data_IF_747251165400
#
_entry.id   IF_747251165400
#
_cell.length_a   1.000
_cell.length_b   1.000
_cell.length_c   1.000
_cell.angle_alpha   90.00
_cell.angle_beta   90.00
_cell.angle_gamma   90.00
#
_symmetry.space_group_name_H-M   'P 1'
#
loop_
_entity.id
_entity.type
_entity.pdbx_description
1 polymer ?
#
# COMPACT_ATOMS: atom_id res chain seq x y z
N UNK A 1 -17.76 2.67 -36.94
CA UNK A 1 -16.96 1.83 -36.31
C UNK A 1 -16.83 2.40 -34.79
N UNK A 2 -15.67 3.77 -34.59
CA UNK A 2 -15.65 4.11 -33.74
C UNK A 2 -16.44 4.81 -32.88
N UNK A 3 -17.36 5.56 -32.94
CA UNK A 3 -18.49 5.67 -32.28
C UNK A 3 -19.39 4.80 -31.03
N UNK A 4 -19.51 3.78 -32.18
CA UNK A 4 -20.29 2.51 -31.80
C UNK A 4 -19.18 1.93 -30.80
N UNK A 5 -17.98 1.75 -30.43
CA UNK A 5 -17.74 0.86 -29.96
C UNK A 5 -17.48 1.69 -28.30
N UNK A 6 -17.10 3.34 -28.32
CA UNK A 6 -17.19 4.26 -27.36
C UNK A 6 -18.56 4.14 -27.01
N UNK A 7 -19.64 3.83 -27.37
CA UNK A 7 -21.57 4.25 -26.83
C UNK A 7 -21.22 2.41 -25.62
N UNK A 8 -20.83 1.80 -25.71
CA UNK A 8 -20.80 0.65 -25.44
C UNK A 8 -19.97 1.32 -23.27
N UNK A 9 -18.59 1.69 -23.70
CA UNK A 9 -18.31 1.87 -22.27
C UNK A 9 -19.02 3.16 -21.66
N UNK A 10 -19.35 4.31 -22.61
CA UNK A 10 -20.29 5.25 -22.03
C UNK A 10 -21.69 4.78 -21.59
N UNK A 11 -22.19 4.13 -21.82
CA UNK A 11 -23.49 3.24 -21.61
C UNK A 11 -23.11 2.51 -20.23
N UNK A 12 -22.36 1.69 -20.02
CA UNK A 12 -21.62 0.73 -18.85
C UNK A 12 -21.60 2.11 -17.26
N UNK A 13 -20.68 3.44 -17.86
CA UNK A 13 -20.47 4.24 -17.33
C UNK A 13 -21.74 4.71 -16.32
N UNK A 14 -22.49 5.27 -17.32
CA UNK A 14 -23.90 5.48 -16.97
C UNK A 14 -24.72 4.88 -16.01
N UNK A 15 -24.84 3.22 -16.62
CA UNK A 15 -25.26 2.38 -15.47
C UNK A 15 -24.78 1.66 -14.62
N UNK A 16 -23.67 1.70 -14.20
CA UNK A 16 -23.00 1.71 -13.08
C UNK A 16 -22.82 2.67 -12.45
N UNK A 17 -23.02 4.21 -12.92
CA UNK A 17 -23.13 5.52 -11.67
C UNK A 17 -24.63 5.43 -11.39
N UNK A 18 -25.86 4.90 -12.23
CA UNK A 18 -27.14 4.97 -11.63
C UNK A 18 -27.20 3.90 -10.63
N UNK A 19 -26.66 2.48 -10.59
CA UNK A 19 -26.61 1.61 -9.75
C UNK A 19 -25.80 1.62 -8.49
N UNK A 20 -24.41 2.00 -8.63
CA UNK A 20 -23.16 2.32 -7.51
C UNK A 20 -23.54 3.68 -6.53
N UNK A 21 -24.39 4.87 -7.07
CA UNK A 21 -24.96 5.63 -6.23
C UNK A 21 -25.77 5.06 -4.97
N UNK A 22 -26.69 4.23 -5.75
CA UNK A 22 -27.55 3.60 -4.41
C UNK A 22 -26.76 2.84 -3.37
N UNK A 23 -25.79 2.04 -3.77
CA UNK A 23 -24.76 1.40 -2.62
C UNK A 23 -24.21 2.74 -1.74
N UNK A 24 -23.58 3.24 -2.37
CA UNK A 24 -22.85 4.71 -1.42
C UNK A 24 -24.17 5.24 -0.47
N UNK A 25 -25.20 5.99 -0.85
CA UNK A 25 -26.25 6.33 -0.27
C UNK A 25 -27.33 5.44 0.74
N UNK A 26 -26.92 3.85 0.69
CA UNK A 26 -27.28 3.22 0.98
C UNK A 26 -26.13 3.08 2.83
N UNK A 27 -24.91 2.57 2.45
CA UNK A 27 -23.67 2.55 2.89
C UNK A 27 -23.70 4.53 4.30
N UNK A 28 -23.92 4.94 3.62
CA UNK A 28 -23.97 6.33 4.43
C UNK A 28 -25.40 6.35 5.15
N UNK A 29 -26.47 6.14 4.98
CA UNK A 29 -27.65 5.49 5.87
C UNK A 29 -26.71 4.70 7.23
N UNK A 30 -26.18 2.92 6.48
CA UNK A 30 -26.03 2.69 7.59
C UNK A 30 -25.21 3.28 8.76
N UNK A 31 -24.23 4.22 8.07
CA UNK A 31 -22.71 5.06 8.86
C UNK A 31 -23.55 5.68 9.57
N UNK A 32 -24.84 6.69 9.72
CA UNK A 32 -25.01 7.13 10.52
C UNK A 32 -26.15 6.51 11.14
N UNK A 33 -26.45 5.72 11.24
CA UNK A 33 -27.66 4.95 11.93
C UNK A 33 -26.70 3.94 13.03
N UNK A 34 -25.22 3.84 12.92
CA UNK A 34 -24.31 3.41 13.96
C UNK A 34 -23.26 4.61 14.68
N UNK A 35 -23.73 5.82 13.77
CA UNK A 35 -22.29 6.83 14.78
C UNK A 35 -23.72 8.03 15.43
N UNK A 36 -25.17 7.99 15.30
CA UNK A 36 -25.69 8.92 15.72
C UNK A 36 -25.71 9.41 17.10
N UNK A 37 -25.31 8.25 18.26
CA UNK A 37 -25.32 8.27 19.86
C UNK A 37 -23.77 9.04 19.49
N UNK A 38 -23.30 9.41 19.10
CA UNK A 38 -21.45 10.15 19.07
C UNK A 38 -21.92 11.37 19.37
N UNK A 39 -22.00 11.98 20.42
CA UNK A 39 -22.54 13.59 20.64
C UNK A 39 -21.40 13.73 21.58
N UNK A 40 -20.55 15.68 21.23
CA UNK A 40 -20.29 15.77 22.45
C UNK A 40 -20.78 16.05 23.84
N UNK A 41 -20.19 15.41 24.61
CA UNK A 41 -20.84 15.26 26.04
C UNK A 41 -19.87 15.95 27.22
N UNK A 42 -18.98 16.26 26.82
CA UNK A 42 -18.16 16.81 28.66
C UNK A 42 -16.68 17.50 27.30
N UNK A 43 -16.15 18.45 28.35
CA UNK A 43 -14.89 19.03 27.72
C UNK A 43 -13.91 18.07 27.71
N UNK A 44 -13.34 17.34 29.05
CA UNK A 44 -12.35 16.83 29.15
C UNK A 44 -12.90 15.35 29.56
N UNK A 45 -12.16 14.06 29.01
CA UNK A 45 -12.35 12.79 29.53
C UNK A 45 -10.85 12.66 30.73
N UNK A 46 -9.86 13.42 30.56
CA UNK A 46 -9.38 13.46 31.37
C UNK A 46 -7.94 12.47 30.99
N UNK A 47 -8.02 11.83 29.70
CA UNK A 47 -7.07 10.42 29.03
C UNK A 47 -5.74 11.42 28.88
N UNK A 48 -4.53 10.49 28.72
CA UNK A 48 -3.27 11.05 28.73
C UNK A 48 -2.72 10.22 27.23
N UNK A 49 -3.63 9.28 26.61
CA UNK A 49 -3.84 8.45 25.75
C UNK A 49 -4.38 9.35 24.17
N UNK A 50 -3.19 9.20 23.05
CA UNK A 50 -3.71 9.51 21.89
C UNK A 50 -3.06 8.80 20.75
N UNK A 51 -3.30 9.42 19.64
CA UNK A 51 -2.37 8.78 18.72
C UNK A 51 -1.44 9.67 17.94
N UNK A 52 0.04 9.26 17.68
CA UNK A 52 1.26 9.48 16.83
C UNK A 52 0.59 9.92 15.77
N UNK A 53 0.56 11.25 15.10
CA UNK A 53 0.67 11.77 14.30
C UNK A 53 1.67 12.22 13.01
N UNK A 54 1.69 11.78 11.62
CA UNK A 54 3.43 12.27 10.93
C UNK A 54 2.67 12.38 9.57
N UNK A 55 3.32 12.83 9.08
CA UNK A 55 3.17 13.47 7.62
C UNK A 55 3.08 12.30 7.09
N UNK A 56 2.06 12.48 5.93
CA UNK A 56 1.98 11.01 4.62
C UNK A 56 2.66 11.71 3.21
N UNK A 57 4.17 10.46 3.42
CA UNK A 57 5.26 10.60 2.40
C UNK A 57 4.89 9.67 1.30
N UNK A 58 4.55 10.10 0.12
CA UNK A 58 4.70 8.12 -1.35
C UNK A 58 5.23 9.10 -1.89
N UNK A 59 6.56 8.11 -2.60
CA UNK A 59 7.03 8.45 -3.34
C UNK A 59 8.03 9.27 -3.44
N UNK A 60 8.47 10.00 -2.28
CA UNK A 60 9.63 11.19 -1.92
C UNK A 60 8.41 12.21 -2.06
N UNK A 61 7.23 12.58 -2.24
CA UNK A 61 6.37 13.95 -2.47
C UNK A 61 5.72 13.30 -1.02
N UNK A 62 5.44 14.33 -0.41
CA UNK A 62 4.69 14.71 0.87
C UNK A 62 3.09 14.95 0.32
N UNK A 63 2.21 13.76 0.86
CA UNK A 63 1.20 13.71 -0.11
C UNK A 63 -0.01 14.47 1.17
N UNK A 64 0.41 14.45 1.97
CA UNK A 64 -0.29 14.97 3.33
C UNK A 64 0.65 15.19 4.38
N UNK A 65 1.15 16.90 4.38
CA UNK A 65 1.90 17.52 5.23
C UNK A 65 1.61 17.42 6.87
N UNK A 66 2.41 17.36 7.60
CA UNK A 66 1.99 17.32 9.60
C UNK A 66 1.00 18.22 9.64
N UNK A 67 1.15 19.67 9.14
CA UNK A 67 0.03 20.98 9.62
C UNK A 67 -0.81 20.33 9.11
N UNK A 68 -1.43 19.90 8.01
CA UNK A 68 -3.26 19.72 7.87
C UNK A 68 -3.61 18.43 8.54
N UNK A 69 -2.89 17.06 8.80
CA UNK A 69 -3.10 16.04 9.59
C UNK A 69 -3.54 16.80 11.17
N UNK A 70 -2.76 17.70 11.67
CA UNK A 70 -2.44 17.72 13.23
C UNK A 70 -3.49 19.26 13.39
N UNK A 71 -4.31 20.08 12.50
CA UNK A 71 -5.03 21.35 12.19
C UNK A 71 -6.39 21.28 12.81
N UNK A 72 -6.48 21.66 13.64
CA UNK A 72 -7.51 21.54 14.75
C UNK A 72 -7.69 20.75 15.65
N UNK A 73 -6.94 20.09 16.07
CA UNK A 73 -6.07 18.81 17.19
C UNK A 73 -6.39 19.29 18.23
N UNK A 74 -6.16 18.43 19.54
CA UNK A 74 -5.54 19.15 20.48
C UNK A 74 -4.30 17.90 21.20
N UNK A 75 -3.30 18.46 21.12
CA UNK A 75 -2.11 18.03 21.77
C UNK A 75 -1.73 17.21 23.19
N UNK A 76 -2.02 15.77 22.77
CA UNK A 76 -1.82 14.71 24.14
C UNK A 76 -0.78 15.00 25.45
N UNK A 77 0.64 15.31 24.87
CA UNK A 77 1.64 15.52 25.36
C UNK A 77 2.67 16.64 24.94
N UNK A 78 3.25 17.11 25.49
CA UNK A 78 3.86 18.28 25.29
C UNK A 78 4.90 17.93 24.49
N UNK A 79 5.37 19.02 23.56
CA UNK A 79 6.14 18.85 22.03
C UNK A 79 7.12 19.34 22.65
N UNK A 80 8.53 18.97 22.00
CA UNK A 80 9.67 19.23 22.28
C UNK A 80 10.43 19.90 20.91
N UNK A 81 11.45 20.57 20.86
CA UNK A 81 12.62 21.02 19.79
C UNK A 81 13.26 19.76 20.02
N UNK A 82 13.44 18.83 17.92
CA UNK A 82 14.50 18.32 18.31
C UNK A 82 16.03 19.02 19.20
N UNK A 83 16.12 18.13 19.86
CA UNK A 83 17.86 18.52 20.71
C UNK A 83 17.28 19.60 21.73
N UNK A 84 16.25 20.31 22.28
CA UNK A 84 16.06 20.51 23.33
C UNK A 84 14.75 20.41 24.27
N UNK A 85 14.90 19.65 25.62
CA UNK A 85 14.09 18.84 26.37
C UNK A 85 13.51 19.60 27.82
N UNK A 86 13.93 20.90 27.96
CA UNK A 86 13.98 22.02 28.89
C UNK A 86 12.37 22.68 28.39
N UNK A 87 12.38 22.85 27.53
CA UNK A 87 10.94 24.53 26.87
C UNK A 87 10.43 23.32 25.65
N UNK A 88 9.25 23.13 25.95
CA UNK A 88 8.37 22.47 24.68
C UNK A 88 7.58 23.71 24.49
N UNK A 89 7.79 23.07 23.45
CA UNK A 89 7.08 24.48 21.91
C UNK A 89 5.29 24.59 22.25
N UNK A 90 5.01 23.67 22.40
CA UNK A 90 3.45 23.64 22.78
C UNK A 90 3.46 22.43 23.69
N UNK A 91 2.23 23.12 24.90
CA UNK A 91 2.01 22.14 25.92
C UNK A 91 0.56 21.10 25.96
N UNK A 92 0.57 20.03 26.62
CA UNK A 92 -0.53 19.39 26.29
C UNK A 92 -1.28 20.01 26.52
N UNK A 93 -2.65 19.35 25.48
CA UNK A 93 -4.01 20.24 26.03
C UNK A 93 -4.59 21.44 25.30
N UNK A 94 -3.13 21.76 24.19
CA UNK A 94 -3.14 22.99 23.66
C UNK A 94 -4.00 22.44 22.17
N UNK A 95 -5.00 23.60 22.09
CA UNK A 95 -5.67 23.51 20.60
C UNK A 95 -4.52 23.98 19.57
N UNK A 96 -4.81 22.88 18.70
CA UNK A 96 -3.90 23.38 17.24
C UNK A 96 -4.21 24.31 16.54
N UNK A 97 -3.85 25.50 16.50
CA UNK A 97 -4.79 26.20 15.38
C UNK A 97 -3.63 26.76 13.98
N UNK A 98 -3.89 27.59 13.26
CA UNK A 98 -2.80 28.08 11.74
C UNK A 98 -1.40 28.32 12.28
N UNK A 99 -1.53 29.46 14.07
CA UNK A 99 -0.29 29.77 13.82
C UNK A 99 0.19 28.72 14.67
N UNK A 100 -0.40 28.04 15.80
CA UNK A 100 0.76 26.75 15.84
C UNK A 100 0.97 26.08 14.77
N UNK A 101 0.56 25.35 14.57
CA UNK A 101 0.71 24.65 13.09
C UNK A 101 1.90 25.24 12.27
N UNK A 102 1.95 26.44 12.01
CA UNK A 102 2.98 26.94 11.40
C UNK A 102 4.74 27.04 12.10
N UNK A 103 4.14 26.92 13.44
CA UNK A 103 5.17 27.01 14.27
C UNK A 103 5.64 25.68 14.39
N UNK A 104 5.38 24.79 14.44
CA UNK A 104 5.31 23.32 14.17
C UNK A 104 6.45 22.97 12.95
N UNK A 105 5.81 23.55 11.90
CA UNK A 105 6.40 23.90 10.61
C UNK A 105 7.53 24.08 10.87
N UNK A 106 7.90 25.57 11.17
CA UNK A 106 9.25 26.07 11.62
C UNK A 106 10.15 25.55 12.03
N UNK A 107 9.51 24.66 12.76
CA UNK A 107 10.31 24.08 13.95
C UNK A 107 11.03 22.86 13.68
N UNK A 108 10.35 22.57 12.01
CA UNK A 108 10.38 21.22 11.63
C UNK A 108 10.18 20.01 12.90
N UNK A 109 9.48 20.40 12.92
CA UNK A 109 8.49 18.61 14.21
C UNK A 109 8.10 17.66 13.42
N UNK A 110 8.77 16.50 13.76
CA UNK A 110 8.32 15.15 12.65
C UNK A 110 6.95 14.69 13.11
N UNK A 111 6.40 14.37 14.41
CA UNK A 111 5.89 13.63 14.90
C UNK A 111 5.13 14.11 15.93
N UNK A 112 3.60 14.60 15.86
CA UNK A 112 3.06 15.24 17.10
C UNK A 112 1.76 13.84 17.75
N UNK A 113 2.11 13.73 18.89
CA UNK A 113 0.78 12.89 19.56
C UNK A 113 -0.39 13.75 20.24
N UNK A 114 -1.35 13.43 19.61
CA UNK A 114 -2.61 14.30 19.82
C UNK A 114 -3.75 13.81 20.13
N UNK A 115 -4.80 13.82 21.17
CA UNK A 115 -5.95 13.29 20.86
C UNK A 115 -6.62 12.53 19.55
N UNK A 116 -7.16 11.83 20.16
CA UNK A 116 -8.28 11.01 19.33
C UNK A 116 -9.79 10.73 20.08
N UNK A 117 -10.63 10.90 19.29
CA UNK A 117 -12.14 10.21 19.24
C UNK A 117 -11.92 8.61 19.81
N UNK A 118 -10.63 8.55 19.38
CA UNK A 118 -10.47 6.70 19.50
C UNK A 118 -9.96 6.40 20.89
N UNK A 119 -8.96 6.58 21.55
CA UNK A 119 -8.40 7.27 22.92
C UNK A 119 -9.51 7.71 23.78
N UNK A 120 -10.70 8.12 23.43
CA UNK A 120 -11.50 8.96 24.23
C UNK A 120 -12.13 7.69 25.72
N UNK A 121 -12.19 8.45 26.63
CA UNK A 121 -12.51 7.45 27.93
C UNK A 121 -14.07 8.49 28.40
N UNK A 122 -14.56 9.09 27.53
CA UNK A 122 -15.81 9.40 28.25
C UNK A 122 -16.59 8.21 27.97
N UNK A 123 -17.71 8.03 29.03
CA UNK A 123 -18.82 7.00 29.16
C UNK A 123 -19.95 7.16 27.92
N UNK A 124 -19.82 8.18 27.43
CA UNK A 124 -20.81 8.01 26.40
C UNK A 124 -20.94 9.17 25.96
N UNK A 125 -20.78 9.13 24.73
CA UNK A 125 -20.09 10.18 23.50
C UNK A 125 -19.15 10.23 23.54
N UNK A 126 -18.23 11.50 23.26
CA UNK A 126 -16.86 11.70 23.10
C UNK A 126 -16.76 13.50 23.77
N UNK A 127 -15.86 13.20 24.54
CA UNK A 127 -15.12 14.89 24.83
C UNK A 127 -14.85 15.58 23.80
N UNK A 128 -14.94 17.13 24.12
CA UNK A 128 -14.64 17.93 22.92
C UNK A 128 -12.76 18.06 22.77
N UNK A 129 -12.08 18.12 23.69
CA UNK A 129 -10.80 17.68 23.48
C UNK A 129 -10.29 16.70 22.75
N UNK A 130 -11.31 15.39 23.05
CA UNK A 130 -10.52 14.31 22.18
C UNK A 130 -10.76 14.68 20.47
N UNK A 131 -12.55 15.44 20.25
CA UNK A 131 -12.36 15.66 19.02
C UNK A 131 -11.44 17.22 18.54
N UNK A 132 -11.66 18.24 19.00
CA UNK A 132 -11.04 19.30 18.94
C UNK A 132 -11.93 20.53 18.40
N UNK A 133 -11.42 20.64 17.37
CA UNK A 133 -11.93 22.23 16.21
C UNK A 133 -13.42 21.30 15.36
N UNK A 134 -14.21 22.36 15.69
CA UNK A 134 -15.36 22.39 14.35
C UNK A 134 -14.88 22.86 13.49
N UNK A 135 -14.90 22.12 12.58
CA UNK A 135 -14.12 22.19 10.66
C UNK A 135 -15.42 23.43 10.00
N UNK A 136 -16.47 23.39 10.78
CA UNK A 136 -17.30 24.39 10.09
C UNK A 136 -17.41 25.67 10.17
N UNK A 137 -17.12 25.69 11.53
CA UNK A 137 -17.10 26.96 12.45
C UNK A 137 -16.26 27.28 12.61
N UNK A 138 -14.79 27.16 12.58
CA UNK A 138 -13.86 27.49 12.89
C UNK A 138 -13.25 27.07 14.58
N UNK A 139 -14.18 27.25 15.62
CA UNK A 139 -14.02 26.99 17.06
C UNK A 139 -14.03 26.13 17.31
N UNK A 140 -13.44 25.47 18.92
CA UNK A 140 -13.91 24.11 19.34
C UNK A 140 -14.91 23.88 19.51
N UNK A 141 -15.14 22.38 19.01
CA UNK A 141 -16.47 21.80 19.43
C UNK A 141 -17.28 22.16 20.20
N UNK A 142 -18.82 22.85 20.43
CA UNK A 142 -19.36 22.95 21.27
C UNK A 142 -20.22 21.72 22.34
N UNK A 143 -20.44 21.31 23.03
CA UNK A 143 -21.17 20.47 24.27
C UNK A 143 -22.35 20.38 23.60
N UNK A 144 -22.96 19.00 23.09
CA UNK A 144 -24.28 18.58 22.29
C UNK A 144 -24.14 18.69 20.98
N UNK A 145 -23.28 18.83 20.29
CA UNK A 145 -22.66 18.93 18.89
C UNK A 145 -22.91 17.11 17.84
N UNK A 146 -23.86 16.62 17.14
CA UNK A 146 -23.87 15.71 16.92
C UNK A 146 -22.63 15.10 16.00
N UNK A 147 -21.74 15.10 16.58
CA UNK A 147 -20.45 14.87 15.26
C UNK A 147 -20.22 13.55 14.60
N UNK A 148 -21.00 12.47 15.36
CA UNK A 148 -21.07 10.90 14.88
C UNK A 148 -21.75 11.36 13.41
N UNK A 149 -23.16 11.94 13.53
CA UNK A 149 -23.98 12.16 12.23
C UNK A 149 -23.10 12.83 11.00
N UNK A 150 -22.59 14.12 11.58
CA UNK A 150 -21.68 15.06 10.67
C UNK A 150 -20.31 14.14 9.91
N UNK A 151 -19.76 13.08 10.74
CA UNK A 151 -18.74 12.49 10.36
C UNK A 151 -19.26 11.33 8.88
N UNK A 152 -20.34 10.89 9.25
CA UNK A 152 -21.19 10.03 8.78
C UNK A 152 -21.14 10.98 7.01
N UNK A 153 -21.70 12.10 7.17
CA UNK A 153 -22.04 12.88 5.86
C UNK A 153 -20.86 13.57 5.92
N UNK A 154 -19.88 13.59 6.18
CA UNK A 154 -18.39 14.46 5.45
C UNK A 154 -18.01 12.70 4.75
N UNK A 155 -18.31 11.81 4.80
CA UNK A 155 -17.59 10.80 3.86
C UNK A 155 -18.70 10.32 3.35
N UNK A 156 -20.11 10.00 3.46
CA UNK A 156 -21.00 9.38 2.45
C UNK A 156 -21.45 10.76 1.31
N UNK A 157 -21.26 11.70 1.38
CA UNK A 157 -21.85 12.88 0.47
C UNK A 157 -20.43 12.38 -0.51
N UNK A 158 -19.43 12.94 -0.34
CA UNK A 158 -18.25 13.14 -1.21
C UNK A 158 -17.74 11.84 -1.97
N UNK A 159 -18.56 10.38 -1.18
CA UNK A 159 -17.92 8.94 -1.34
C UNK A 159 -19.31 9.00 -2.41
N UNK A 160 -20.28 9.44 -2.43
CA UNK A 160 -21.88 9.42 -3.58
C UNK A 160 -21.15 10.22 -4.97
N UNK A 161 -20.68 11.04 -4.37
CA UNK A 161 -20.41 12.33 -5.35
C UNK A 161 -19.23 12.05 -6.29
N UNK A 162 -18.31 11.46 -5.80
CA UNK A 162 -17.11 10.73 -6.66
C UNK A 162 -17.61 9.96 -7.65
N UNK A 163 -18.61 8.71 -6.76
CA UNK A 163 -19.07 7.45 -8.01
C UNK A 163 -19.73 8.18 -9.45
N UNK A 164 -20.38 9.80 -8.72
CA UNK A 164 -21.10 9.74 -9.99
C UNK A 164 -20.34 10.48 -11.02
N UNK A 165 -18.93 11.08 -10.50
CA UNK A 165 -18.25 11.74 -11.49
C UNK A 165 -17.10 11.23 -12.30
N UNK A 166 -16.59 9.78 -11.56
CA UNK A 166 -15.76 9.24 -12.25
C UNK A 166 -15.85 8.47 -13.52
N UNK A 167 -17.40 7.53 -13.18
CA UNK A 167 -17.85 7.07 -14.24
C UNK A 167 -18.77 7.24 -15.76
N UNK A 168 -18.60 8.76 -15.24
CA UNK A 168 -19.59 9.20 -16.69
C UNK A 168 -18.28 9.90 -17.94
N UNK A 169 -17.51 9.53 -17.41
CA UNK A 169 -15.43 9.53 -19.11
C UNK A 169 -15.34 7.74 -19.33
N UNK A 170 -16.92 7.27 -18.93
CA UNK A 170 -16.70 5.76 -19.52
C UNK A 170 -16.37 5.14 -21.17
N UNK A 171 -16.33 6.52 -22.13
CA UNK A 171 -16.16 6.59 -23.07
C UNK A 171 -14.69 6.82 -23.96
N UNK A 172 -13.30 7.01 -22.73
CA UNK A 172 -12.36 7.71 -23.29
C UNK A 172 -11.22 7.06 -22.01
N UNK A 173 -10.78 5.91 -21.98
CA UNK A 173 -9.26 5.98 -20.61
C UNK A 173 -7.92 5.98 -21.72
N UNK A 174 -7.67 7.59 -20.86
CA UNK A 174 -6.12 7.55 -20.66
C UNK A 174 -5.15 7.12 -19.77
N UNK A 175 -3.83 6.19 -19.98
CA UNK A 175 -3.49 5.36 -19.09
C UNK A 175 -2.49 6.30 -18.57
N UNK A 176 -2.31 7.31 -17.23
CA UNK A 176 -1.26 6.73 -16.54
C UNK A 176 0.02 6.02 -16.95
N UNK A 177 1.38 6.04 -17.49
CA UNK A 177 2.33 5.09 -17.84
C UNK A 177 2.35 4.23 -16.42
N UNK A 178 2.22 3.27 -16.31
CA UNK A 178 2.85 2.20 -14.91
C UNK A 178 3.86 2.56 -14.42
N UNK A 179 4.11 3.19 -13.09
CA UNK A 179 4.99 3.39 -12.95
C UNK A 179 5.82 1.88 -12.18
N UNK A 180 7.01 1.98 -12.93
CA UNK A 180 7.72 0.43 -13.30
C UNK A 180 9.45 0.55 -12.68
N UNK A 181 9.42 2.19 -11.74
CA UNK A 181 10.67 2.44 -11.31
C UNK A 181 10.59 3.11 -10.05
N UNK A 182 11.48 3.05 -9.06
CA UNK A 182 12.01 4.33 -8.21
C UNK A 182 13.20 5.08 -8.44
N UNK A 183 12.67 6.35 -8.78
CA UNK A 183 13.64 7.15 -8.48
C UNK A 183 13.80 7.96 -7.38
N UNK A 184 14.81 8.02 -6.77
CA UNK A 184 15.02 9.14 -5.40
C UNK A 184 15.40 10.89 -5.90
N UNK A 185 14.62 11.53 -5.35
CA UNK A 185 14.31 13.00 -5.40
C UNK A 185 15.47 13.63 -4.53
N UNK A 186 15.99 13.69 -3.49
CA UNK A 186 16.72 13.96 -2.05
C UNK A 186 17.98 12.92 -2.66
N UNK A 187 19.07 14.06 -1.59
CA UNK A 187 20.17 13.13 -1.88
C UNK A 187 20.26 12.69 -0.68
N UNK A 188 20.92 11.99 -0.11
CA UNK A 188 21.02 11.00 1.71
C UNK A 188 21.25 9.47 1.39
N UNK A 189 20.73 9.14 2.43
CA UNK A 189 21.08 7.66 2.73
C UNK A 189 19.92 6.20 2.66
N UNK A 190 20.07 5.18 1.78
CA UNK A 190 18.93 4.58 2.06
C UNK A 190 18.72 4.11 3.38
N UNK A 191 17.67 3.69 4.07
CA UNK A 191 16.88 2.88 5.05
C UNK A 191 16.07 2.20 4.40
N UNK A 192 16.08 0.51 5.01
CA UNK A 192 15.03 -0.94 4.76
C UNK A 192 14.43 -0.69 5.74
N UNK A 193 13.05 -0.53 5.41
CA UNK A 193 11.85 -0.87 6.38
C UNK A 193 10.88 -1.86 6.44
N UNK A 194 11.27 -3.23 6.66
CA UNK A 194 10.51 -4.10 7.20
C UNK A 194 10.92 -4.50 5.35
N UNK A 195 11.99 -4.77 4.77
CA UNK A 195 11.80 -5.34 3.92
C UNK A 195 13.15 -6.58 4.11
N UNK A 196 12.93 -7.60 3.53
CA UNK A 196 13.88 -9.04 3.14
C UNK A 196 13.96 -8.62 2.03
N UNK A 197 15.15 -9.07 1.84
CA UNK A 197 15.87 -9.09 0.56
C UNK A 197 16.64 -10.11 0.35
N UNK A 198 17.07 -10.51 -0.77
CA UNK A 198 18.05 -11.74 -1.39
C UNK A 198 18.96 -11.14 -2.39
N UNK A 199 20.23 -11.48 -2.61
CA UNK A 199 21.31 -10.99 -3.21
C UNK A 199 21.10 -11.93 -4.35
N UNK A 200 20.96 -11.33 -5.86
CA UNK A 200 21.06 -11.87 -6.73
C UNK A 200 22.25 -12.14 -7.38
N UNK A 201 22.55 -12.73 -8.44
CA UNK A 201 23.99 -12.95 -8.94
C UNK A 201 24.19 -11.84 -10.05
N UNK A 202 24.04 -10.89 -10.10
CA UNK A 202 24.10 -9.88 -10.79
C UNK A 202 24.21 -8.44 -9.85
N UNK A 203 24.41 -8.98 -8.54
CA UNK A 203 24.58 -8.02 -7.40
C UNK A 203 23.78 -7.38 -7.36
N UNK A 204 22.68 -7.09 -7.56
CA UNK A 204 21.32 -6.17 -7.16
C UNK A 204 20.51 -7.23 -6.31
N UNK A 205 19.79 -6.55 -5.27
CA UNK A 205 18.86 -7.28 -4.44
C UNK A 205 17.72 -7.42 -4.83
N UNK A 206 17.00 -8.40 -4.88
CA UNK A 206 15.32 -8.70 -4.68
C UNK A 206 14.71 -8.85 -3.66
N UNK A 207 13.80 -8.04 -3.45
CA UNK A 207 12.59 -7.83 -2.64
C UNK A 207 11.73 -9.62 -2.89
N UNK A 208 11.68 -10.03 -1.03
CA UNK A 208 11.32 -11.19 -1.39
C UNK A 208 10.29 -11.10 0.04
N UNK A 209 10.18 -9.69 0.45
CA UNK A 209 8.69 -9.44 1.80
C UNK A 209 7.81 -8.15 0.93
N UNK A 210 6.73 -8.82 0.73
CA UNK A 210 5.68 -7.72 0.46
C UNK A 210 5.07 -6.81 1.05
N UNK A 211 5.33 -6.50 2.45
CA UNK A 211 5.63 -4.96 3.25
C UNK A 211 6.76 -4.82 3.19
N UNK A 212 7.68 -4.34 2.15
CA UNK A 212 8.89 -4.08 2.23
C UNK A 212 8.86 -2.49 1.77
N UNK A 213 9.62 -1.56 2.66
CA UNK A 213 9.59 -0.28 2.58
C UNK A 213 11.36 0.15 2.08
N UNK A 214 11.26 1.16 1.33
CA UNK A 214 12.50 2.06 1.21
C UNK A 214 12.14 3.30 1.83
N UNK A 215 12.93 4.02 3.03
CA UNK A 215 12.87 5.26 2.80
C UNK A 215 14.42 5.47 2.60
N UNK A 216 14.39 7.15 2.68
CA UNK A 216 15.63 8.34 2.28
C UNK A 216 15.91 8.79 3.47
N UNK A 217 16.92 8.47 4.06
CA UNK A 217 17.11 9.73 5.14
C UNK A 217 18.29 11.07 4.64
N UNK A 218 17.91 11.86 5.45
CA UNK A 218 18.78 12.73 4.92
C UNK A 218 20.29 12.91 5.94
N UNK A 219 20.79 13.75 6.17
CA UNK A 219 22.03 13.83 6.92
C UNK A 219 21.94 14.09 8.37
N UNK A 220 20.54 14.28 8.67
CA UNK A 220 20.76 14.18 9.97
C UNK A 220 19.48 13.13 9.91
N UNK A 221 19.67 12.14 9.77
CA UNK A 221 19.00 11.23 10.07
C UNK A 221 17.06 11.09 9.88
N UNK A 222 16.65 11.99 9.19
CA UNK A 222 14.90 12.54 8.90
C UNK A 222 14.66 11.90 7.85
N UNK A 223 13.82 11.15 7.85
CA UNK A 223 13.22 10.42 6.49
C UNK A 223 12.30 11.55 5.74
N UNK A 224 12.81 11.25 4.64
CA UNK A 224 12.14 12.14 3.67
C UNK A 224 11.28 12.06 2.68
N UNK A 225 12.05 10.69 2.10
CA UNK A 225 11.01 9.47 1.16
C UNK A 225 11.04 8.50 1.50
N UNK A 226 9.59 8.20 1.87
CA UNK A 226 9.51 6.59 1.52
C UNK A 226 8.31 6.12 0.42
N UNK A 227 9.32 4.74 0.13
CA UNK A 227 8.61 4.09 -0.83
C UNK A 227 8.26 2.70 -0.79
N UNK A 228 7.06 2.29 -0.74
CA UNK A 228 6.61 0.95 -0.88
C UNK A 228 6.88 0.25 -2.36
N UNK A 229 7.75 -0.92 -1.58
CA UNK A 229 8.06 -1.81 -2.95
C UNK A 229 7.63 -3.25 -2.66
N UNK A 230 7.06 -3.79 -4.17
CA UNK A 230 6.30 -4.70 -4.65
C UNK A 230 7.63 -6.11 -4.38
N UNK A 231 6.84 -6.63 -4.23
CA UNK A 231 7.71 -8.56 -4.13
C UNK A 231 8.22 -8.78 -5.33
N UNK A 232 9.25 -9.18 -5.35
CA UNK A 232 10.33 -9.60 -6.51
C UNK A 232 10.77 -7.93 -7.04
N UNK A 233 10.98 -6.77 -7.15
CA UNK A 233 11.32 -5.50 -7.11
C UNK A 233 13.28 -5.77 -6.82
N UNK A 234 13.48 -5.40 -8.05
CA UNK A 234 15.32 -5.42 -8.01
C UNK A 234 15.28 -3.98 -7.46
N UNK A 235 16.47 -4.20 -6.37
CA UNK A 235 16.96 -2.90 -5.63
C UNK A 235 18.72 -3.00 -6.56
N UNK A 236 18.75 -1.71 -6.54
CA UNK A 236 20.30 -1.51 -7.11
C UNK A 236 21.25 -0.72 -5.37
N UNK A 237 20.96 -0.44 -4.81
CA UNK A 237 20.86 0.47 -3.52
C UNK A 237 21.25 -0.17 -2.42
N UNK A 238 21.91 -0.60 -1.47
CA UNK A 238 22.08 -1.81 -0.33
C UNK A 238 21.46 -0.50 1.12
N UNK A 239 21.06 -1.49 1.72
CA UNK A 239 20.73 -0.60 3.30
C UNK A 239 21.66 -0.04 3.92
N UNK A 240 21.98 1.60 4.36
CA UNK A 240 23.03 2.64 4.25
C UNK A 240 23.51 2.63 3.61
N UNK A 241 23.50 3.10 2.12
CA UNK A 241 24.43 3.02 0.65
C UNK A 241 23.63 4.90 1.20
N UNK A 242 24.63 5.67 0.42
CA UNK A 242 24.59 6.93 0.09
C UNK A 242 23.83 7.05 -1.44
N UNK A 243 22.98 7.44 -1.27
CA UNK A 243 22.00 7.85 -3.00
C UNK A 243 21.52 9.42 -3.34
N UNK A 244 22.09 9.82 -4.66
CA UNK A 244 21.82 11.25 -5.07
C UNK A 244 19.91 11.29 -5.50
N UNK A 245 20.10 12.77 -5.95
CA UNK A 245 19.17 12.82 -6.43
C UNK A 245 18.96 12.47 -8.01
N UNK A 246 17.78 11.64 -8.45
CA UNK A 246 17.91 11.41 -9.39
C UNK A 246 18.00 9.80 -10.29
N UNK A 247 18.71 9.72 -9.01
CA UNK A 247 18.94 8.19 -8.60
C UNK A 247 18.00 6.81 -8.85
N UNK A 248 17.87 5.96 -9.87
CA UNK A 248 17.19 5.06 -9.56
C UNK A 248 17.84 3.80 -8.78
N UNK A 249 16.91 3.55 -7.84
CA UNK A 249 17.30 2.81 -6.66
C UNK A 249 16.13 1.27 -6.47
N UNK A 250 15.26 1.45 -6.87
CA UNK A 250 14.40 -0.17 -7.79
C UNK A 250 13.82 0.19 -8.66
N UNK A 251 14.21 -0.90 -9.20
CA UNK A 251 12.62 -1.44 -10.21
C UNK A 251 11.79 -2.68 -10.50
N UNK A 252 10.79 -2.71 -11.37
CA UNK A 252 10.09 -4.05 -11.71
C UNK A 252 9.75 -4.22 -12.54
N UNK A 253 8.54 -5.18 -13.05
CA UNK A 253 7.54 -5.27 -14.10
C UNK A 253 6.57 -4.94 -13.27
N UNK A 254 5.85 -3.54 -13.96
CA UNK A 254 4.51 -3.26 -13.78
C UNK A 254 3.64 -3.88 -14.21
N UNK A 255 3.93 -5.18 -15.49
CA UNK A 255 2.51 -6.20 -15.65
C UNK A 255 2.53 -7.56 -15.49
N UNK A 256 3.82 -8.01 -14.49
CA UNK A 256 3.92 -9.11 -14.04
C UNK A 256 4.31 -8.81 -13.01
N UNK A 257 3.36 -9.96 -11.71
CA UNK A 257 4.25 -10.44 -10.32
C UNK A 257 5.27 -11.31 -10.77
N UNK A 258 6.18 -11.27 -10.43
CA UNK A 258 7.55 -12.13 -10.22
C UNK A 258 6.95 -13.20 -9.06
N UNK A 259 7.15 -14.76 -9.27
CA UNK A 259 7.90 -15.37 -7.99
C UNK A 259 9.11 -15.65 -8.64
N UNK A 260 9.61 -15.01 -7.28
CA UNK A 260 11.23 -15.47 -7.03
C UNK A 260 11.93 -16.62 -6.40
N UNK A 261 13.00 -16.82 -6.74
CA UNK A 261 13.52 -18.24 -6.38
C UNK A 261 14.67 -17.14 -4.70
N UNK A 262 14.27 -18.30 -3.55
CA UNK A 262 15.26 -17.47 -2.51
C UNK A 262 16.28 -18.64 -2.32
N UNK A 263 16.63 -19.39 -3.21
CA UNK A 263 17.86 -20.71 -3.04
C UNK A 263 18.19 -20.98 -4.34
N UNK A 264 19.73 -21.18 -4.17
CA UNK A 264 20.35 -21.50 -5.45
C UNK A 264 20.01 -23.52 -5.90
N UNK A 265 19.68 -23.82 -6.92
CA UNK A 265 19.37 -25.09 -7.29
C UNK A 265 18.82 -25.44 -8.57
N UNK A 266 17.95 -26.67 -8.18
CA UNK A 266 17.74 -27.07 -9.81
C UNK A 266 16.41 -26.95 -9.71
N UNK A 267 15.54 -26.98 -11.33
CA UNK A 267 13.95 -26.79 -10.76
C UNK A 267 13.70 -28.26 -10.98
N UNK A 268 12.39 -28.47 -10.23
CA UNK A 268 11.80 -29.11 -10.25
C UNK A 268 10.18 -29.26 -10.12
N UNK A 269 9.39 -29.82 -11.53
CA UNK A 269 8.41 -29.72 -11.52
C UNK A 269 7.65 -30.67 -10.69
N UNK A 270 6.10 -30.25 -9.95
CA UNK A 270 5.21 -31.15 -9.79
C UNK A 270 4.19 -30.62 -10.20
N UNK A 271 3.48 -32.05 -10.03
CA UNK A 271 1.94 -32.05 -10.93
C UNK A 271 1.86 -31.06 -11.80
N UNK A 272 2.86 -31.04 -12.92
CA UNK A 272 2.66 -30.98 -14.08
C UNK A 272 2.22 -31.81 -15.19
N UNK A 273 1.21 -31.85 -15.15
CA UNK A 273 0.80 -32.72 -16.90
C UNK A 273 0.17 -31.76 -17.84
N UNK A 274 0.48 -32.22 -19.01
CA UNK A 274 0.18 -30.75 -20.14
C UNK A 274 -0.77 -31.19 -20.36
N UNK A 275 -1.77 -30.26 -20.97
CA UNK A 275 -2.69 -30.21 -21.92
C UNK A 275 -4.13 -30.07 -20.53
N UNK A 276 -3.50 -30.70 -19.12
CA UNK A 276 -4.40 -30.50 -17.72
C UNK A 276 -4.15 -29.08 -16.97
N UNK A 277 -2.97 -29.53 -16.57
CA UNK A 277 -2.65 -28.37 -15.88
C UNK A 277 -1.56 -27.24 -16.45
N UNK A 278 -0.94 -27.65 -17.39
CA UNK A 278 -0.27 -26.66 -18.19
C UNK A 278 -0.59 -26.33 -19.62
N UNK A 279 -0.73 -25.25 -20.22
CA UNK A 279 -1.07 -25.42 -21.67
C UNK A 279 0.25 -24.68 -22.05
N UNK A 280 0.96 -24.71 -22.91
CA UNK A 280 2.24 -24.26 -23.92
C UNK A 280 0.83 -23.01 -24.75
N UNK A 281 1.83 -22.25 -24.64
CA UNK A 281 1.52 -20.98 -25.35
C UNK A 281 2.39 -20.15 -25.96
N UNK A 282 2.77 -20.30 -27.18
CA UNK A 282 3.52 -19.59 -27.87
C UNK A 282 3.17 -17.83 -27.97
N UNK A 283 4.67 -17.15 -27.97
CA UNK A 283 4.05 -15.88 -28.19
C UNK A 283 4.07 -15.62 -29.43
N UNK A 284 3.10 -15.32 -30.12
CA UNK A 284 3.43 -14.61 -31.98
C UNK A 284 3.98 -13.68 -32.24
N UNK A 285 4.79 -12.65 -31.27
CA UNK A 285 5.91 -11.94 -31.49
C UNK A 285 6.94 -12.34 -31.69
N UNK A 286 7.05 -12.93 -30.38
CA UNK A 286 8.83 -13.47 -30.10
C UNK A 286 8.99 -14.84 -30.77
N UNK A 287 7.87 -15.84 -30.83
CA UNK A 287 7.73 -17.26 -31.50
C UNK A 287 8.42 -18.27 -29.97
N UNK A 288 8.34 -17.44 -28.75
CA UNK A 288 8.91 -18.14 -27.67
C UNK A 288 7.55 -19.14 -26.83
N UNK A 289 7.67 -20.28 -26.87
CA UNK A 289 6.79 -21.05 -25.94
C UNK A 289 7.26 -20.87 -24.57
N UNK A 290 6.04 -20.82 -24.11
CA UNK A 290 6.03 -20.50 -22.88
C UNK A 290 4.63 -21.12 -21.92
N UNK A 291 4.90 -22.03 -20.67
CA UNK A 291 3.65 -22.52 -20.17
C UNK A 291 2.91 -22.17 -19.39
N UNK A 292 1.62 -21.81 -19.86
CA UNK A 292 0.55 -21.54 -18.82
C UNK A 292 -0.05 -22.43 -17.66
N UNK A 293 -0.51 -22.03 -16.90
CA UNK A 293 -0.72 -22.91 -15.67
C UNK A 293 -2.36 -22.78 -15.81
N UNK A 294 -3.23 -23.84 -16.46
CA UNK A 294 -4.70 -23.69 -16.55
C UNK A 294 -5.50 -23.49 -14.54
N UNK A 295 -6.43 -22.93 -15.26
CA UNK A 295 -7.53 -22.73 -13.81
C UNK A 295 -8.00 -24.20 -13.82
N UNK A 296 -8.15 -24.33 -12.28
CA UNK A 296 -8.66 -25.68 -11.64
C UNK A 296 -9.82 -25.77 -11.87
N UNK A 297 -10.88 -24.91 -12.61
CA UNK A 297 -12.40 -25.04 -12.74
C UNK A 297 -12.37 -25.96 -14.45
N UNK A 298 -11.53 -25.49 -14.92
CA UNK A 298 -11.73 -26.06 -16.38
C UNK A 298 -10.84 -27.53 -16.34
N UNK A 299 -10.68 -27.77 -15.27
CA UNK A 299 -9.83 -29.26 -15.67
C UNK A 299 -11.20 -30.31 -15.15
N UNK A 300 -10.76 -31.70 -15.43
CA UNK A 300 -11.35 -33.06 -15.52
C UNK A 300 -11.73 -33.61 -13.85
N UNK A 301 -12.51 -34.49 -13.40
CA UNK A 301 -12.68 -33.99 -12.13
C UNK A 301 -11.71 -34.89 -11.03
N UNK A 302 -10.54 -35.74 -11.37
CA UNK A 302 -9.57 -36.15 -10.94
C UNK A 302 -8.39 -35.22 -11.17
N UNK A 303 -8.22 -34.15 -11.70
CA UNK A 303 -7.21 -32.89 -11.76
C UNK A 303 -7.64 -31.72 -11.04
N UNK A 304 -8.92 -32.06 -10.94
CA UNK A 304 -9.05 -30.83 -9.64
C UNK A 304 -8.25 -30.71 -8.36
N UNK A 305 -7.62 -31.94 -8.11
CA UNK A 305 -6.61 -31.64 -6.95
C UNK A 305 -5.13 -31.11 -7.15
N UNK A 306 -4.76 -31.63 -8.17
CA UNK A 306 -3.37 -31.61 -8.75
C UNK A 306 -3.22 -29.70 -8.68
N UNK A 307 -2.08 -29.82 -7.69
CA UNK A 307 -1.58 -28.21 -7.76
C UNK A 307 -0.15 -28.06 -8.23
N UNK A 308 0.15 -27.56 -9.38
CA UNK A 308 1.48 -27.37 -10.06
C UNK A 308 2.34 -26.41 -8.72
N UNK A 309 3.31 -27.45 -8.57
CA UNK A 309 4.53 -26.84 -7.96
C UNK A 309 5.47 -26.14 -8.80
N UNK A 310 6.19 -25.16 -8.33
CA UNK A 310 7.98 -25.57 -8.55
C UNK A 310 8.79 -25.76 -7.35
N UNK A 311 9.42 -27.60 -7.37
CA UNK A 311 10.40 -27.33 -5.72
C UNK A 311 11.82 -27.00 -6.67
N UNK A 312 12.68 -26.34 -5.40
CA UNK A 312 14.37 -26.62 -5.40
C UNK A 312 14.81 -27.64 -5.72
N UNK A 313 15.77 -28.05 -5.89
CA UNK A 313 16.39 -29.18 -4.99
C UNK A 313 17.92 -29.06 -5.48
N UNK A 314 18.59 -29.88 -4.98
CA UNK A 314 20.14 -29.98 -4.92
C UNK A 314 20.58 -30.73 -5.87
N UNK A 315 22.03 -31.09 -6.53
CA UNK A 315 22.38 -31.35 -7.57
C UNK A 315 22.05 -33.10 -7.46
N UNK A 316 21.72 -33.84 -6.36
CA UNK A 316 21.26 -34.92 -6.00
C UNK A 316 20.07 -35.20 -5.56
N UNK A 317 18.85 -34.31 -6.26
CA UNK A 317 17.85 -34.41 -6.12
C UNK A 317 16.80 -34.30 -4.59
N UNK A 318 17.41 -33.83 -3.80
CA UNK A 318 17.10 -33.61 -2.60
C UNK A 318 16.20 -32.08 -2.04
N UNK A 319 15.35 -32.29 -1.85
CA UNK A 319 14.70 -31.12 -1.92
C UNK A 319 15.47 -30.14 -1.05
N UNK A 320 15.88 -28.59 -1.20
CA UNK A 320 16.55 -28.06 -0.62
C UNK A 320 15.37 -27.13 0.59
N UNK A 321 15.68 -26.51 1.43
CA UNK A 321 14.97 -25.56 2.61
C UNK A 321 15.07 -23.86 2.53
N UNK A 322 13.95 -22.97 2.50
CA UNK A 322 13.96 -21.64 2.32
C UNK A 322 15.05 -20.99 3.84
N UNK A 323 15.73 -20.34 3.38
CA UNK A 323 16.93 -20.06 4.65
C UNK A 323 16.33 -19.17 5.57
N UNK A 324 16.21 -19.41 6.95
CA UNK A 324 15.53 -19.46 7.95
C UNK A 324 14.82 -20.21 8.54
N UNK A 325 14.17 -21.52 7.49
CA UNK A 325 12.73 -22.17 7.96
C UNK A 325 12.94 -23.28 7.77
N UNK A 326 12.07 -24.36 8.29
CA UNK A 326 12.66 -25.54 8.00
C UNK A 326 11.78 -26.20 6.85
N UNK A 327 10.78 -25.37 6.19
CA UNK A 327 10.24 -25.34 4.44
C UNK A 327 11.14 -25.46 3.71
N UNK A 328 10.17 -26.47 3.20
CA UNK A 328 11.23 -27.21 1.50
C UNK A 328 10.87 -25.68 0.75
N UNK A 329 11.73 -25.45 -0.31
CA UNK A 329 11.78 -24.49 -1.12
C UNK A 329 10.39 -24.79 -2.44
N UNK A 330 9.74 -24.69 -1.94
CA UNK A 330 8.46 -25.28 -2.91
C UNK A 330 7.77 -24.10 -3.53
N UNK A 331 6.98 -23.11 -4.68
CA UNK A 331 6.59 -22.38 -4.69
C UNK A 331 5.30 -22.93 -5.52
N UNK A 332 3.80 -22.75 -4.71
CA UNK A 332 2.90 -23.41 -5.68
C UNK A 332 2.59 -21.57 -6.97
N UNK A 333 2.28 -22.74 -8.15
CA UNK A 333 2.03 -21.44 -8.79
C UNK A 333 0.49 -21.24 -9.08
N UNK A 334 0.09 -19.73 -8.98
CA UNK A 334 -1.46 -20.06 -8.94
C UNK A 334 -1.91 -19.81 -10.68
N UNK A 335 -3.49 -20.06 -10.63
CA UNK A 335 -3.68 -19.76 -12.51
C UNK A 335 -2.85 -18.30 -13.28
N UNK A 336 -2.95 -19.18 -14.65
CA UNK A 336 -2.30 -17.83 -15.27
C UNK A 336 -0.75 -17.54 -15.21
N UNK A 337 -0.64 -18.22 -13.77
CA UNK A 337 1.05 -17.82 -13.90
C UNK A 337 2.02 -18.68 -15.62
N UNK A 338 3.09 -17.50 -15.63
CA UNK A 338 3.64 -18.34 -17.59
C UNK A 338 4.89 -18.46 -16.46
N UNK A 339 5.23 -20.07 -16.88
CA UNK A 339 6.38 -20.50 -16.56
C UNK A 339 7.22 -20.60 -17.90
N UNK A 340 8.48 -20.28 -17.57
CA UNK A 340 9.98 -19.73 -18.93
C UNK A 340 10.72 -20.72 -18.80
N UNK A 341 10.75 -21.51 -17.47
CA UNK A 341 12.03 -22.25 -17.19
C UNK A 341 11.96 -23.74 -17.61
N UNK A 342 12.51 -24.51 -17.48
CA UNK A 342 12.40 -25.86 -17.81
C UNK A 342 12.34 -26.81 -16.91
N UNK A 343 12.21 -28.18 -16.87
CA UNK A 343 12.17 -28.96 -16.10
C UNK A 343 13.78 -29.23 -15.81
N UNK A 344 14.39 -29.40 -14.10
CA UNK A 344 15.92 -29.43 -14.11
C UNK A 344 16.80 -28.20 -14.43
N UNK A 345 16.21 -27.19 -15.00
CA UNK A 345 16.87 -25.57 -15.22
C UNK A 345 17.49 -25.64 -14.12
N UNK A 346 19.07 -24.70 -13.76
CA UNK A 346 19.23 -24.01 -13.04
C UNK A 346 18.67 -22.78 -12.50
N UNK A 347 18.63 -22.63 -11.52
CA UNK A 347 18.09 -21.43 -11.03
C UNK A 347 18.92 -21.13 -9.74
N UNK A 348 19.16 -19.82 -10.04
CA UNK A 348 19.93 -19.07 -8.74
C UNK A 348 19.38 -18.22 -7.63
N UNK A 349 19.49 -17.28 -6.63
CA UNK A 349 18.97 -16.66 -5.32
C UNK A 349 18.62 -15.78 -6.00
N UNK A 350 17.01 -15.02 -5.96
CA UNK A 350 16.53 -13.87 -6.42
C UNK A 350 16.59 -14.14 -8.16
N UNK A 351 16.52 -15.30 -8.74
CA UNK A 351 16.05 -15.52 -9.93
C UNK A 351 14.44 -15.78 -10.25
N UNK A 352 13.63 -15.45 -11.47
CA UNK A 352 12.02 -15.38 -11.53
C UNK A 352 11.79 -17.10 -11.91
N UNK A 353 11.36 -17.70 -11.04
CA UNK A 353 10.62 -18.64 -11.76
C UNK A 353 9.26 -18.68 -12.08
N UNK A 354 8.80 -17.86 -12.17
CA UNK A 354 7.66 -17.65 -12.93
C UNK A 354 7.36 -16.10 -13.00
N UNK A 355 5.89 -15.64 -13.56
CA UNK A 355 5.76 -14.60 -14.03
C UNK A 355 4.17 -14.88 -13.82
N UNK A 356 3.33 -14.26 -12.84
CA UNK A 356 1.94 -13.99 -13.16
C UNK A 356 1.27 -12.68 -13.79
N UNK A 357 0.66 -12.55 -14.54
CA UNK A 357 0.22 -11.06 -15.56
C UNK A 357 -0.75 -11.08 -14.68
N UNK A 358 -0.87 -9.64 -14.27
CA UNK A 358 -1.66 -8.99 -13.81
C UNK A 358 -2.14 -8.55 -15.10
N UNK A 359 -4.38 -8.50 -14.92
CA UNK A 359 -4.81 -7.91 -15.45
C UNK A 359 -4.97 -6.23 -15.85
N UNK A 360 -4.79 -6.07 -16.63
CA UNK A 360 -4.94 -4.22 -16.72
C UNK A 360 -6.60 -4.16 -16.17
N UNK A 361 -6.88 -3.91 -15.10
CA UNK A 361 -8.06 -3.74 -14.90
C UNK A 361 -8.45 -2.04 -15.18
#
# INVERSE_FOLDING_TARGET
QEYFNSTHGARKGLADTALKTANSGYLTRRLVDVAQDVVITEVDCGTTEGLIMTPIVEGGDVVEPLRERVLGRVVAEDVYLPGNDEEPIVTRNTLLDEAWVAKLEDASVQSVKVRSTISCESSFGVCARCYGRDLARGHQVNIGEAVGVIAAQSIGEPGTQLTMRTFHIGGAASRAAAVDNITVKTTGSVKFNNLKSVAHASGALVAVSRSGELSVLDGHGRERERYKLPYGATITAKDGDAVKAGQSVANWDPHNHPIVSEVAGFIRFIDFVDGVTVIEKTDELTGLASREITDPKRRGAHAKELRPIVRIVDGKGNDLTIPNTDLPAQYLLPPRSIVNLQDGAAVGVGDVVAKIPQEAS
#
